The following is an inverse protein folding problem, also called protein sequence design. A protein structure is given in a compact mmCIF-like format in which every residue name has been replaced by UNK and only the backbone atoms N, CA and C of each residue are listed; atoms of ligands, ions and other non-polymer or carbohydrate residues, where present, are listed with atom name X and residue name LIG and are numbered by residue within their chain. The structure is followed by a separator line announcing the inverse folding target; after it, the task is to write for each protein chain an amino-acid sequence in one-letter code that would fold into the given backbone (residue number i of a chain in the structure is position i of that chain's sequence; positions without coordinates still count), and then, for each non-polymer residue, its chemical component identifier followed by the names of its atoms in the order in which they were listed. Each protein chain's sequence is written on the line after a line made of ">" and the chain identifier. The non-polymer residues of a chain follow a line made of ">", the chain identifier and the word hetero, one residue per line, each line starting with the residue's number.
data_IF_695782551643
#
_entry.id   IF_695782551643
#
_cell.length_a   1.000
_cell.length_b   1.000
_cell.length_c   1.000
_cell.angle_alpha   90.00
_cell.angle_beta   90.00
_cell.angle_gamma   90.00
#
_symmetry.space_group_name_H-M   'P 1'
#
loop_
_entity.id
_entity.type
_entity.pdbx_description
1 polymer ?
#
# COMPACT_ATOMS: atom_id res chain seq x y z
N UNK A 1 20.58 -3.60 5.12
CA UNK A 1 20.57 -3.57 4.05
C UNK A 1 20.86 -4.93 3.11
N UNK A 2 21.88 -5.34 3.21
CA UNK A 2 23.00 -6.53 2.58
C UNK A 2 21.75 -8.09 3.13
N UNK A 3 21.44 -8.00 4.89
CA UNK A 3 20.59 -9.14 5.23
C UNK A 3 19.02 -9.32 4.39
N UNK A 4 18.40 -7.87 4.19
CA UNK A 4 17.45 -7.67 3.63
C UNK A 4 17.14 -8.20 2.06
N UNK A 5 18.19 -8.22 1.17
CA UNK A 5 18.09 -7.84 0.19
C UNK A 5 18.49 -9.77 -0.27
N UNK A 6 19.43 -10.34 0.82
CA UNK A 6 19.35 -12.05 0.53
C UNK A 6 18.34 -12.54 1.01
N UNK A 7 17.49 -12.25 1.81
CA UNK A 7 16.39 -12.57 2.20
C UNK A 7 15.55 -12.61 0.92
N UNK A 8 15.13 -11.18 0.45
CA UNK A 8 14.70 -11.00 -0.55
C UNK A 8 14.44 -12.10 -1.71
N UNK A 9 16.00 -12.27 -2.03
CA UNK A 9 16.69 -12.96 -3.05
C UNK A 9 16.60 -14.95 -2.52
N UNK A 10 16.30 -14.85 -1.66
CA UNK A 10 16.20 -16.38 -1.16
C UNK A 10 14.64 -17.14 -1.16
N UNK A 11 13.61 -15.97 -0.91
CA UNK A 11 12.07 -15.64 -0.91
C UNK A 11 12.24 -16.08 -2.56
N UNK A 12 12.46 -15.21 -3.28
CA UNK A 12 12.39 -15.02 -4.58
C UNK A 12 12.93 -16.32 -5.77
N UNK A 13 13.81 -17.14 -5.08
CA UNK A 13 14.37 -18.35 -5.40
C UNK A 13 13.22 -19.88 -4.96
N UNK A 14 12.98 -19.46 -4.45
CA UNK A 14 11.62 -20.70 -4.00
C UNK A 14 10.16 -20.57 -4.50
N UNK A 15 9.35 -21.62 -5.22
CA UNK A 15 8.02 -21.45 -5.51
C UNK A 15 7.44 -21.76 -4.76
N UNK A 16 8.04 -22.25 -3.84
CA UNK A 16 6.82 -23.32 -2.34
C UNK A 16 6.81 -21.76 -1.39
N UNK A 17 5.24 -21.60 -1.20
CA UNK A 17 4.29 -20.24 -0.45
C UNK A 17 4.87 -20.97 1.21
N UNK A 18 4.80 -21.88 1.64
CA UNK A 18 4.98 -22.22 2.82
C UNK A 18 6.88 -21.93 3.15
N UNK A 19 7.06 -22.06 2.32
CA UNK A 19 9.19 -21.43 2.71
C UNK A 19 9.50 -20.42 2.27
N UNK A 20 8.82 -19.38 1.49
CA UNK A 20 8.93 -18.24 1.61
C UNK A 20 8.28 -17.42 2.67
N UNK A 21 7.05 -17.72 3.58
CA UNK A 21 6.76 -17.75 4.78
C UNK A 21 8.11 -17.92 5.63
N UNK A 22 8.35 -19.03 5.66
CA UNK A 22 9.91 -19.76 6.75
C UNK A 22 11.23 -18.76 6.69
N UNK A 23 11.24 -18.74 5.81
CA UNK A 23 12.56 -17.80 5.20
C UNK A 23 12.59 -16.29 5.84
N UNK A 24 11.27 -15.42 5.38
CA UNK A 24 10.53 -14.51 6.02
C UNK A 24 10.40 -14.23 7.43
N UNK A 25 9.89 -15.17 8.35
CA UNK A 25 9.38 -15.17 9.29
C UNK A 25 10.86 -15.35 9.84
N UNK A 26 11.50 -16.32 9.49
CA UNK A 26 13.07 -16.25 10.55
C UNK A 26 13.82 -14.75 10.29
N UNK A 27 13.80 -14.17 9.23
CA UNK A 27 14.84 -12.88 8.71
C UNK A 27 14.15 -12.05 10.24
N UNK A 28 12.73 -12.09 10.20
CA UNK A 28 11.38 -11.04 10.65
C UNK A 28 11.98 -11.16 12.24
N UNK A 29 12.48 -12.32 12.92
CA UNK A 29 12.56 -12.49 14.57
C UNK A 29 14.08 -12.33 14.76
N UNK A 30 15.00 -11.93 13.58
CA UNK A 30 15.84 -11.22 14.28
C UNK A 30 16.53 -9.96 14.27
N UNK A 31 15.27 -9.47 13.80
CA UNK A 31 15.34 -7.55 13.48
C UNK A 31 14.43 -7.06 14.87
N UNK A 32 15.08 -5.74 14.47
CA UNK A 32 14.80 -4.65 15.92
C UNK A 32 13.59 -4.08 15.31
N UNK A 33 12.65 -3.13 16.59
CA UNK A 33 11.60 -3.14 15.97
C UNK A 33 11.24 -2.19 14.61
N UNK A 34 12.60 -0.89 14.70
CA UNK A 34 12.28 -0.04 13.72
C UNK A 34 12.67 -1.03 12.55
N UNK A 35 13.70 -1.44 12.38
CA UNK A 35 14.49 -2.25 11.28
C UNK A 35 12.73 -3.26 10.88
N UNK A 36 12.17 -4.01 11.75
CA UNK A 36 11.24 -5.13 11.46
C UNK A 36 10.04 -4.02 10.87
N UNK A 37 9.66 -2.79 11.15
CA UNK A 37 8.81 -2.30 10.76
C UNK A 37 8.99 -1.80 8.92
N UNK A 38 10.31 -1.13 8.35
CA UNK A 38 11.17 -0.86 7.51
C UNK A 38 11.17 -2.24 6.08
N UNK A 39 11.23 -3.27 6.91
CA UNK A 39 11.96 -4.44 6.33
C UNK A 39 10.11 -4.99 6.01
N UNK A 40 9.33 -5.04 6.75
CA UNK A 40 7.36 -5.36 6.36
C UNK A 40 6.78 -4.26 5.58
N UNK A 41 7.20 -3.26 5.64
CA UNK A 41 6.88 -2.33 4.27
C UNK A 41 7.49 -2.04 3.10
N UNK A 42 9.19 -2.53 2.85
CA UNK A 42 9.45 -2.93 1.95
C UNK A 42 9.30 -4.36 1.15
N UNK A 43 9.23 -5.69 1.86
CA UNK A 43 8.96 -6.70 1.72
C UNK A 43 7.97 -7.00 0.95
N UNK A 44 6.42 -5.57 1.43
CA UNK A 44 5.27 -6.00 0.77
C UNK A 44 5.36 -4.98 -0.46
N UNK A 45 6.51 -4.65 -1.15
CA UNK A 45 6.92 -3.67 -1.76
C UNK A 45 6.18 -2.11 -2.55
N UNK A 46 6.89 -1.28 -1.03
CA UNK A 46 6.38 -0.53 -0.91
C UNK A 46 6.99 0.48 -0.18
N UNK A 47 7.62 1.47 -0.74
CA UNK A 47 8.98 2.35 -0.65
C UNK A 47 8.42 3.47 1.04
N UNK A 48 6.99 3.65 1.49
CA UNK A 48 6.85 4.12 2.33
C UNK A 48 5.53 3.90 2.92
N UNK A 49 5.38 3.42 4.65
CA UNK A 49 4.55 3.17 5.35
C UNK A 49 2.77 3.69 4.60
N UNK A 50 1.90 2.90 4.47
CA UNK A 50 0.53 2.74 3.81
C UNK A 50 -0.04 4.25 4.95
N UNK A 51 -0.25 3.97 6.19
CA UNK A 51 -0.27 4.96 7.23
C UNK A 51 0.43 6.54 6.77
N UNK A 52 1.37 6.79 6.33
CA UNK A 52 1.77 8.38 5.85
C UNK A 52 1.74 8.73 4.42
N UNK A 53 0.45 7.63 3.92
CA UNK A 53 0.53 8.45 2.41
C UNK A 53 1.39 9.15 1.49
N UNK A 54 2.42 8.65 1.42
CA UNK A 54 3.78 9.57 0.77
C UNK A 54 3.98 8.71 -0.86
N UNK A 55 4.28 9.50 -1.54
CA UNK A 55 4.83 8.80 -2.93
C UNK A 55 6.21 9.72 -3.09
N UNK A 56 6.99 8.54 -4.02
CA UNK A 56 8.08 9.01 -3.71
C UNK A 56 8.24 10.29 -5.08
N UNK A 57 7.43 10.15 -6.24
CA UNK A 57 7.69 10.90 -7.16
C UNK A 57 8.57 10.72 -8.19
N UNK A 58 9.40 9.96 -8.18
CA UNK A 58 10.12 9.68 -8.70
C UNK A 58 9.99 9.02 -10.53
N UNK A 59 10.38 9.55 -11.35
CA UNK A 59 9.98 8.74 -12.54
C UNK A 59 11.20 7.72 -13.35
N UNK A 60 10.52 7.19 -14.31
CA UNK A 60 12.00 6.77 -15.28
C UNK A 60 12.68 6.70 -15.34
N UNK A 61 12.81 8.16 -16.20
CA UNK A 61 13.53 8.97 -17.01
C UNK A 61 15.21 9.43 -15.84
N UNK A 62 14.31 9.80 -14.46
CA UNK A 62 15.46 10.13 -13.69
C UNK A 62 16.54 8.83 -12.85
N UNK A 63 15.24 7.62 -12.97
CA UNK A 63 15.99 6.01 -12.45
C UNK A 63 17.01 6.22 -13.45
N UNK A 64 16.58 6.15 -14.51
CA UNK A 64 17.66 5.58 -15.50
C UNK A 64 18.76 6.40 -16.05
N UNK A 65 18.34 7.91 -16.16
CA UNK A 65 19.50 8.68 -16.33
C UNK A 65 21.38 8.48 -15.08
N UNK A 66 20.40 8.22 -13.94
CA UNK A 66 20.90 7.94 -12.86
C UNK A 66 22.27 6.48 -12.68
N UNK A 67 21.23 5.44 -12.92
CA UNK A 67 21.74 4.32 -13.84
C UNK A 67 22.98 3.98 -14.84
N UNK A 68 22.46 4.65 -15.79
CA UNK A 68 23.35 5.17 -16.49
C UNK A 68 24.46 5.68 -16.57
N UNK A 69 24.53 6.64 -15.59
CA UNK A 69 25.78 7.45 -14.98
C UNK A 69 26.80 6.41 -14.38
N UNK A 70 26.01 5.67 -13.18
CA UNK A 70 27.06 5.07 -12.56
C UNK A 70 27.29 4.24 -13.13
N UNK A 71 26.57 3.23 -14.24
CA UNK A 71 27.29 1.85 -14.86
C UNK A 71 28.47 2.30 -16.03
N UNK A 72 28.05 3.62 -16.34
CA UNK A 72 28.92 3.90 -17.58
C UNK A 72 28.73 2.95 -18.54
N UNK A 73 27.42 2.33 -18.91
CA UNK A 73 26.98 1.61 -20.02
C UNK A 73 26.11 2.89 -20.93
N UNK A 74 26.47 2.50 -21.97
CA UNK A 74 25.68 3.09 -22.92
C UNK A 74 24.02 2.55 -23.05
N UNK A 75 23.20 3.34 -24.07
CA UNK A 75 21.89 3.33 -24.41
C UNK A 75 21.55 1.79 -24.48
N UNK A 76 21.79 1.70 -25.88
CA UNK A 76 21.74 0.39 -26.30
C UNK A 76 22.19 -1.26 -25.90
N UNK A 77 22.79 -1.18 -24.48
CA UNK A 77 22.97 -2.29 -23.45
C UNK A 77 22.28 -2.17 -22.45
N UNK A 78 21.94 -0.62 -21.82
CA UNK A 78 21.33 -0.95 -20.86
C UNK A 78 19.79 -1.35 -21.14
N UNK A 79 19.36 -0.52 -22.66
CA UNK A 79 17.95 -1.28 -23.36
C UNK A 79 18.28 -2.99 -23.60
N UNK A 80 19.13 -3.39 -23.96
CA UNK A 80 19.80 -4.89 -24.03
C UNK A 80 19.30 -5.35 -22.33
N UNK A 81 19.80 -5.15 -21.60
CA UNK A 81 19.42 -5.45 -20.26
C UNK A 81 18.14 -5.20 -20.05
N UNK A 82 17.17 -4.19 -20.01
CA UNK A 82 15.88 -4.09 -19.63
C UNK A 82 14.91 -5.01 -20.62
N UNK A 83 15.34 -5.17 -21.82
CA UNK A 83 14.48 -6.20 -22.27
C UNK A 83 14.79 -7.97 -21.89
N UNK A 84 15.69 -7.79 -21.06
CA UNK A 84 16.38 -9.44 -20.75
C UNK A 84 15.66 -9.92 -19.74
N UNK A 85 15.42 -8.97 -18.77
CA UNK A 85 15.01 -8.86 -17.65
C UNK A 85 13.72 -8.53 -17.46
N UNK A 86 12.71 -7.30 -18.49
CA UNK A 86 11.50 -7.05 -17.97
C UNK A 86 11.15 -6.44 -16.88
N UNK A 87 12.17 -6.52 -15.61
CA UNK A 87 12.21 -6.37 -14.00
C UNK A 87 13.45 -5.04 -13.93
N UNK A 88 12.33 -4.21 -13.03
CA UNK A 88 13.38 -2.37 -13.32
C UNK A 88 14.88 -3.20 -11.81
N UNK A 89 14.33 -4.01 -11.09
CA UNK A 89 15.10 -4.40 -9.73
C UNK A 89 16.34 -5.08 -10.46
N UNK A 90 16.03 -6.00 -11.08
CA UNK A 90 16.84 -7.09 -12.14
C UNK A 90 17.98 -6.31 -13.38
N UNK A 91 16.89 -5.55 -13.62
CA UNK A 91 18.06 -4.61 -14.77
C UNK A 91 18.87 -3.69 -13.62
N UNK A 92 18.68 -3.25 -12.88
CA UNK A 92 19.30 -2.34 -12.13
C UNK A 92 20.80 -3.03 -11.54
N UNK A 93 20.26 -4.30 -11.05
CA UNK A 93 21.34 -4.97 -10.11
C UNK A 93 22.22 -5.05 -11.29
N UNK A 94 21.73 -5.72 -12.85
CA UNK A 94 22.63 -6.38 -13.62
C UNK A 94 23.32 -5.12 -14.30
N UNK A 95 22.74 -3.86 -14.42
CA UNK A 95 23.34 -2.44 -14.91
C UNK A 95 24.64 -2.16 -14.25
N UNK A 96 24.22 -2.25 -12.66
CA UNK A 96 25.48 -2.07 -11.48
C UNK A 96 26.66 -2.78 -11.06
N UNK A 97 26.41 -4.46 -11.71
CA UNK A 97 27.17 -5.14 -11.71
C UNK A 97 28.87 -4.86 -11.57
N UNK A 98 29.25 -4.89 -10.56
CA UNK A 98 30.80 -4.56 -10.50
C UNK A 98 31.27 -2.45 -11.09
N UNK A 99 30.40 -2.01 -10.99
CA UNK A 99 30.12 -0.39 -10.66
C UNK A 99 30.19 0.33 -10.08
N UNK A 100 29.69 0.15 -8.66
CA UNK A 100 29.77 0.14 -7.38
C UNK A 100 30.70 0.20 -6.42
N UNK A 101 30.73 1.14 -5.19
CA UNK A 101 31.71 0.60 -4.73
C UNK A 101 31.15 0.59 -3.09
N UNK A 102 30.86 -0.23 -2.81
CA UNK A 102 30.08 -1.11 -1.70
C UNK A 102 30.72 -0.66 -0.66
N UNK A 103 29.26 -0.39 0.22
CA UNK A 103 29.66 0.10 1.37
C UNK A 103 28.74 -0.66 2.37
N UNK A 104 28.66 -0.27 4.07
CA UNK A 104 27.75 -0.79 5.14
C UNK A 104 26.46 -0.07 4.67
N UNK A 105 25.63 -0.10 4.33
CA UNK A 105 24.02 0.70 4.50
C UNK A 105 22.95 -0.12 5.29
N UNK A 106 22.41 0.55 6.08
CA UNK A 106 21.46 0.24 6.84
C UNK A 106 19.74 0.62 6.40
N UNK A 107 18.81 -0.06 7.08
CA UNK A 107 17.49 0.16 6.27
C UNK A 107 17.16 1.66 7.17
N UNK A 108 17.75 2.60 8.03
CA UNK A 108 17.82 3.80 7.87
C UNK A 108 18.16 4.56 7.06
N UNK A 109 19.36 3.75 6.62
CA UNK A 109 20.00 5.04 4.83
C UNK A 109 18.81 4.92 3.95
N UNK A 110 18.69 3.83 3.79
CA UNK A 110 17.59 3.58 2.88
C UNK A 110 16.07 4.96 3.08
N UNK A 111 15.63 4.15 3.99
CA UNK A 111 14.15 5.44 4.50
C UNK A 111 14.87 6.56 4.36
N UNK A 112 16.13 7.71 4.59
CA UNK A 112 16.32 8.79 4.57
C UNK A 112 16.69 9.04 3.38
N UNK A 113 17.28 8.51 2.68
CA UNK A 113 17.26 8.94 0.85
C UNK A 113 15.61 8.57 0.48
N UNK A 114 15.05 7.81 0.78
CA UNK A 114 13.68 7.60 0.27
C UNK A 114 13.14 9.24 0.45
N UNK A 115 13.22 9.47 1.69
CA UNK A 115 12.42 11.20 2.52
C UNK A 115 13.32 12.11 1.49
N UNK A 116 14.55 12.16 1.53
CA UNK A 116 15.79 12.93 0.46
C UNK A 116 14.82 13.05 -1.12
N UNK A 117 14.81 12.15 -1.68
CA UNK A 117 13.99 12.02 -2.95
C UNK A 117 12.58 12.68 -2.81
N UNK A 118 11.89 12.43 -1.86
CA UNK A 118 10.46 12.62 -1.72
C UNK A 118 10.25 14.11 -1.54
N UNK A 119 11.35 14.73 -0.79
CA UNK A 119 11.07 16.28 -0.40
C UNK A 119 11.91 17.05 -1.82
N UNK A 120 12.77 16.56 -2.61
CA UNK A 120 13.84 17.44 -3.70
C UNK A 120 12.45 17.50 -4.66
N UNK A 121 13.33 18.28 -5.32
CA UNK A 121 11.99 18.74 -6.60
C UNK A 121 12.60 18.51 -7.93
N UNK A 122 12.12 18.33 -9.21
CA UNK A 122 12.85 18.17 -10.19
C UNK A 122 13.93 17.51 -10.34
N UNK A 123 14.70 17.46 -11.10
CA UNK A 123 16.16 17.00 -11.36
C UNK A 123 16.86 17.14 -9.98
N UNK A 124 16.90 17.60 -8.99
CA UNK A 124 17.20 17.58 -7.53
C UNK A 124 17.27 16.30 -6.64
N UNK A 125 16.07 15.29 -7.40
CA UNK A 125 15.91 14.09 -7.25
C UNK A 125 16.81 13.03 -7.36
N UNK A 126 17.94 13.56 -8.11
CA UNK A 126 18.77 12.49 -8.68
C UNK A 126 19.96 12.50 -7.63
N UNK A 127 20.23 13.00 -7.07
CA UNK A 127 21.21 13.66 -6.16
C UNK A 127 21.34 12.34 -5.15
N UNK A 128 20.15 12.25 -4.27
CA UNK A 128 20.16 11.26 -3.06
C UNK A 128 20.02 9.69 -3.63
N UNK A 129 19.47 10.00 -4.74
CA UNK A 129 19.62 8.25 -5.71
C UNK A 129 20.70 8.51 -5.94
N UNK A 130 21.34 8.63 -6.69
CA UNK A 130 22.79 8.51 -7.19
C UNK A 130 23.74 8.18 -5.49
N UNK A 131 23.67 9.22 -5.32
CA UNK A 131 24.72 8.62 -3.39
C UNK A 131 24.74 7.49 -2.86
N UNK A 132 23.51 6.94 -2.70
CA UNK A 132 23.07 5.95 -1.96
C UNK A 132 23.42 4.33 -3.14
N UNK A 133 22.93 4.70 -4.32
CA UNK A 133 23.41 3.68 -5.36
C UNK A 133 24.96 3.50 -5.46
N UNK A 134 25.48 4.45 -5.85
CA UNK A 134 27.19 4.46 -5.73
C UNK A 134 27.88 3.34 -4.55
N UNK A 135 26.76 3.21 -3.04
CA UNK A 135 27.19 3.08 -1.77
C UNK A 135 26.72 1.45 -1.83
N UNK A 136 26.13 0.76 -2.68
CA UNK A 136 25.35 -0.21 -2.62
C UNK A 136 25.74 -1.37 -3.44
N UNK A 137 26.19 -2.60 -2.84
CA UNK A 137 26.22 -3.64 -3.36
C UNK A 137 25.02 -3.92 -4.51
N UNK A 138 25.21 -4.59 -5.95
CA UNK A 138 24.65 -4.89 -6.60
C UNK A 138 23.80 -5.51 -6.30
N UNK A 139 23.29 -6.35 -5.34
CA UNK A 139 22.19 -6.94 -5.11
C UNK A 139 21.08 -6.38 -4.08
N UNK A 140 21.96 -5.39 -3.00
CA UNK A 140 20.69 -4.37 -2.68
C UNK A 140 20.48 -3.27 -3.50
N UNK A 141 21.05 -2.69 -4.40
CA UNK A 141 20.67 -2.11 -5.94
C UNK A 141 19.54 -2.52 -6.30
N UNK A 142 19.51 -3.69 -6.50
CA UNK A 142 18.02 -4.67 -7.07
C UNK A 142 16.80 -4.49 -6.61
N UNK A 143 17.06 -4.48 -4.84
CA UNK A 143 16.13 -4.93 -3.70
C UNK A 143 15.83 -3.12 -3.99
N UNK A 144 16.67 -2.20 -3.63
CA UNK A 144 16.30 -0.89 -3.30
C UNK A 144 15.13 -0.24 -4.74
N UNK A 145 15.63 -0.66 -6.21
CA UNK A 145 15.39 -0.35 -6.96
C UNK A 145 13.44 -1.21 -7.27
N UNK A 146 13.58 -2.23 -6.35
CA UNK A 146 12.42 -2.90 -6.29
C UNK A 146 11.34 -2.47 -5.19
N UNK A 147 12.02 -1.98 -4.35
CA UNK A 147 11.31 -0.82 -3.23
C UNK A 147 10.66 0.43 -4.22
N UNK A 148 11.68 1.00 -4.60
CA UNK A 148 11.13 2.58 -5.55
C UNK A 148 9.89 1.91 -6.88
N UNK A 149 10.28 1.12 -7.33
CA UNK A 149 9.20 0.71 -8.65
C UNK A 149 7.93 0.25 -7.95
N UNK A 150 7.87 -0.39 -6.51
CA UNK A 150 6.69 -0.39 -5.93
C UNK A 150 6.47 -2.20 -6.50
N UNK A 151 7.23 -2.26 -6.61
CA UNK A 151 6.92 -4.32 -7.28
C UNK A 151 8.24 -4.86 -7.22
N UNK A 152 8.39 -6.18 -6.09
CA UNK A 152 9.39 -7.00 -5.41
C UNK A 152 9.48 -8.07 -6.65
N UNK A 153 8.77 -8.43 -7.62
CA UNK A 153 8.55 -9.49 -8.63
C UNK A 153 9.28 -10.76 -8.01
N UNK A 154 9.14 -11.04 -6.38
CA UNK A 154 9.58 -12.22 -5.79
C UNK A 154 8.59 -13.57 -5.61
N UNK A 155 7.74 -13.10 -6.08
CA UNK A 155 6.40 -13.66 -5.79
C UNK A 155 5.46 -13.96 -4.40
N UNK A 156 6.10 -12.62 -3.86
CA UNK A 156 5.33 -12.40 -2.48
C UNK A 156 4.22 -11.18 -2.18
N UNK A 157 3.35 -11.73 -2.17
CA UNK A 157 1.97 -10.98 -1.70
C UNK A 157 2.45 -10.48 -0.49
N UNK A 158 1.34 -9.11 -0.38
CA UNK A 158 1.37 -8.59 1.12
C UNK A 158 0.81 -9.71 1.82
N UNK A 159 -0.41 -10.48 2.13
CA UNK A 159 -0.98 -11.95 2.25
C UNK A 159 0.15 -12.85 2.80
N UNK A 160 1.21 -12.54 2.18
CA UNK A 160 2.04 -13.61 2.59
C UNK A 160 3.44 -12.94 3.52
N UNK A 161 3.40 -11.66 3.82
CA UNK A 161 3.98 -10.85 4.87
C UNK A 161 3.40 -11.03 5.99
N UNK A 162 1.85 -10.91 6.06
CA UNK A 162 1.17 -11.40 7.25
C UNK A 162 1.64 -12.39 7.43
N UNK A 163 1.51 -14.03 6.61
CA UNK A 163 1.87 -15.50 7.20
C UNK A 163 3.19 -15.48 7.91
N UNK A 164 4.10 -14.61 6.96
CA UNK A 164 5.71 -14.57 7.81
C UNK A 164 5.44 -13.95 8.96
N UNK A 165 4.57 -13.01 9.22
CA UNK A 165 4.63 -12.38 10.74
C UNK A 165 4.01 -13.23 11.75
N UNK A 166 2.93 -13.67 11.34
CA UNK A 166 2.29 -14.67 11.94
C UNK A 166 3.06 -15.61 12.60
N UNK A 167 4.04 -16.59 11.57
CA UNK A 167 5.02 -17.81 11.75
C UNK A 167 6.60 -16.93 12.33
N UNK A 168 6.95 -15.54 12.52
CA UNK A 168 7.64 -15.18 13.40
C UNK A 168 7.67 -14.71 14.55
N UNK A 169 6.46 -14.90 15.33
CA UNK A 169 5.77 -14.55 16.37
C UNK A 169 4.95 -15.53 17.30
N UNK A 170 4.72 -16.54 16.38
CA UNK A 170 3.62 -17.61 16.83
C UNK A 170 2.25 -16.95 16.75
N UNK A 171 1.63 -15.88 15.92
CA UNK A 171 0.60 -15.52 16.13
C UNK A 171 -0.47 -16.26 14.91
N UNK A 172 -1.49 -16.72 15.31
CA UNK A 172 -2.40 -16.78 14.51
C UNK A 172 -2.92 -15.95 13.12
N UNK A 173 -2.51 -16.02 12.07
CA UNK A 173 -2.75 -15.40 11.18
C UNK A 173 -4.23 -14.84 10.64
N UNK A 174 -5.08 -15.49 11.82
CA UNK A 174 -6.40 -14.46 11.36
C UNK A 174 -6.41 -13.44 12.48
N UNK A 175 -5.81 -13.41 13.72
CA UNK A 175 -5.08 -12.31 14.75
C UNK A 175 -4.06 -11.50 13.95
N UNK A 176 -3.17 -12.09 13.27
CA UNK A 176 -2.68 -10.88 11.59
C UNK A 176 -3.26 -10.04 11.29
N UNK A 177 -4.27 -10.68 10.63
CA UNK A 177 -5.06 -9.96 9.58
C UNK A 177 -5.75 -9.02 10.21
N UNK A 178 -6.14 -9.28 11.70
CA UNK A 178 -7.65 -8.65 12.30
C UNK A 178 -6.22 -7.11 12.72
N UNK A 179 -5.19 -6.97 12.95
CA UNK A 179 -4.55 -6.26 13.55
C UNK A 179 -4.03 -5.34 12.35
N UNK A 180 -3.86 -5.85 11.53
CA UNK A 180 -3.37 -5.39 10.09
C UNK A 180 -4.58 -4.61 9.28
N UNK A 181 -5.82 -5.40 9.76
CA UNK A 181 -7.18 -4.71 9.25
C UNK A 181 -7.47 -3.20 9.47
N UNK A 182 -7.30 -3.34 10.94
CA UNK A 182 -7.12 -1.85 11.89
C UNK A 182 -6.38 -0.67 11.75
N UNK A 183 -4.98 -1.82 11.81
CA UNK A 183 -3.95 -0.82 11.71
C UNK A 183 -3.66 -0.23 10.45
N UNK A 184 -4.48 -0.87 9.18
CA UNK A 184 -3.71 -0.54 7.56
C UNK A 184 -2.58 -0.04 7.31
N UNK A 185 -1.98 -0.52 8.56
CA UNK A 185 0.12 -1.11 8.32
C UNK A 185 0.61 -2.12 8.14
N UNK A 186 1.05 -2.70 7.33
CA UNK A 186 2.02 -4.03 7.57
C UNK A 186 3.16 -3.79 8.75
N UNK A 187 3.75 -2.62 8.66
CA UNK A 187 5.06 -2.34 9.61
C UNK A 187 4.80 -2.06 10.92
N UNK A 188 3.51 -0.99 11.15
CA UNK A 188 2.93 -1.06 12.51
C UNK A 188 2.29 -2.70 12.85
N UNK A 189 1.87 -3.21 12.42
CA UNK A 189 1.12 -4.51 12.10
C UNK A 189 2.39 -5.34 12.86
N UNK A 190 3.32 -5.06 12.48
CA UNK A 190 4.39 -6.21 12.99
C UNK A 190 5.41 -6.50 14.03
N UNK A 191 5.50 -4.60 14.04
CA UNK A 191 5.67 -4.57 15.52
C UNK A 191 4.65 -4.04 16.95
N UNK A 192 3.41 -4.03 17.03
CA UNK A 192 2.66 -4.43 17.41
C UNK A 192 2.66 -6.10 18.01
N UNK A 193 2.70 -6.93 16.80
CA UNK A 193 2.56 -8.26 17.64
C UNK A 193 3.96 -9.05 17.79
N UNK A 194 4.55 -8.13 17.32
CA UNK A 194 6.12 -8.73 18.16
C UNK A 194 6.49 -8.55 19.72
N UNK A 195 5.70 -6.97 20.16
CA UNK A 195 5.12 -6.63 21.31
C UNK A 195 4.04 -7.67 22.40
N UNK A 196 3.72 -8.20 21.63
CA UNK A 196 2.71 -8.95 21.87
C UNK A 196 1.05 -8.37 22.17
N UNK A 197 1.03 -7.40 21.73
CA UNK A 197 -0.18 -6.42 21.41
C UNK A 197 -0.93 -6.97 20.01
N UNK A 198 -1.71 -7.97 20.75
CA UNK A 198 -2.61 -8.62 19.75
C UNK A 198 -4.46 -8.42 19.87
N UNK A 199 -4.69 -7.71 21.36
CA UNK A 199 -5.74 -7.44 21.45
C UNK A 199 -5.53 -5.74 20.96
N UNK A 200 -5.95 -5.41 19.67
CA UNK A 200 -6.64 -3.87 18.77
C UNK A 200 -8.05 -4.00 18.59
N UNK A 201 -8.54 -3.15 19.35
CA UNK A 201 -10.28 -2.90 19.33
C UNK A 201 -10.33 -1.64 19.13
N UNK A 202 -9.22 -0.73 18.96
CA UNK A 202 -9.51 0.53 18.41
C UNK A 202 -8.77 1.40 17.69
N UNK A 203 -10.03 1.65 16.34
CA UNK A 203 -9.56 2.06 15.05
C UNK A 203 -9.93 3.86 15.54
N UNK A 204 -8.63 4.11 14.88
CA UNK A 204 -7.49 5.76 15.36
C UNK A 204 -8.36 6.53 13.91
N UNK A 205 -9.35 7.45 14.51
CA UNK A 205 -9.90 8.34 13.02
C UNK A 205 -8.94 9.12 12.37
N UNK A 206 -9.11 9.04 10.86
CA UNK A 206 -7.85 9.19 9.87
C UNK A 206 -6.87 8.42 9.86
N UNK A 207 -6.97 6.96 9.83
CA UNK A 207 -6.13 6.03 9.91
C UNK A 207 -6.92 5.06 9.35
N UNK A 208 -6.86 4.77 7.74
CA UNK A 208 -7.93 4.14 6.79
C UNK A 208 -7.57 2.80 7.52
N UNK A 209 -8.72 1.91 7.51
CA UNK A 209 -8.91 0.59 7.79
C UNK A 209 -8.67 -0.01 6.44
N UNK A 210 -8.45 -1.38 6.36
CA UNK A 210 -8.76 -1.62 5.32
C UNK A 210 -9.92 -2.52 5.18
N UNK A 211 -10.42 -2.57 3.79
CA UNK A 211 -11.72 -3.32 3.35
C UNK A 211 -12.02 -4.32 3.80
N UNK A 212 -13.08 -4.67 4.17
CA UNK A 212 -13.51 -6.31 4.02
C UNK A 212 -13.89 -6.55 2.73
N UNK A 213 -13.50 -7.71 2.53
CA UNK A 213 -13.34 -7.73 1.37
C UNK A 213 -14.87 -9.86 0.91
N UNK A 214 -15.43 -9.11 0.05
CA UNK A 214 -16.27 -10.60 -0.65
C UNK A 214 -15.46 -11.31 -1.50
N UNK A 215 -15.90 -12.67 -1.05
CA UNK A 215 -15.94 -13.57 -2.12
C UNK A 215 -16.69 -14.09 -3.10
N UNK A 216 -16.20 -13.88 -4.59
CA UNK A 216 -17.10 -14.86 -5.22
C UNK A 216 -18.01 -16.14 -4.86
N UNK A 217 -19.92 -16.05 -5.40
CA UNK A 217 -19.77 -17.31 -5.08
C UNK A 217 -20.77 -17.33 -6.18
N UNK A 218 -20.76 -18.77 -7.10
CA UNK A 218 -21.19 -19.22 -8.60
C UNK A 218 -22.95 -19.20 -8.28
N UNK A 219 -23.83 -19.43 -7.45
CA UNK A 219 -24.91 -19.35 -6.87
C UNK A 219 -25.42 -18.84 -5.66
N UNK A 220 -26.76 -18.41 -5.29
CA UNK A 220 -27.31 -18.25 -4.14
C UNK A 220 -27.16 -19.02 -2.91
N UNK A 221 -27.29 -20.45 -3.49
CA UNK A 221 -27.35 -21.51 -2.46
C UNK A 221 -25.91 -21.60 -1.86
N UNK A 222 -24.97 -21.59 -2.98
CA UNK A 222 -23.28 -21.74 -2.51
C UNK A 222 -23.16 -20.59 -1.27
N UNK A 223 -23.51 -19.11 -1.54
CA UNK A 223 -23.42 -17.91 -0.35
C UNK A 223 -24.51 -18.75 0.58
N UNK A 224 -25.70 -18.86 0.84
CA UNK A 224 -26.11 -19.26 1.98
C UNK A 224 -25.47 -20.09 2.83
N UNK A 225 -24.73 -21.57 2.19
CA UNK A 225 -23.93 -22.54 2.25
C UNK A 225 -22.87 -21.71 3.31
N UNK A 226 -21.70 -21.15 2.30
CA UNK A 226 -20.71 -20.69 2.97
C UNK A 226 -20.63 -19.88 4.48
N UNK A 227 -22.33 -18.85 4.54
CA UNK A 227 -21.93 -18.10 5.34
C UNK A 227 -22.99 -18.87 6.47
N UNK A 228 -23.23 -20.31 6.40
CA UNK A 228 -23.85 -21.39 7.69
C UNK A 228 -25.02 -20.67 8.00
N UNK A 229 -26.02 -19.90 7.51
CA UNK A 229 -26.92 -19.48 7.99
C UNK A 229 -28.10 -19.23 6.75
N UNK A 230 -29.67 -19.63 7.74
CA UNK A 230 -30.67 -19.32 6.57
C UNK A 230 -31.36 -18.22 6.30
N UNK A 231 -30.66 -17.12 6.66
CA UNK A 231 -30.88 -15.55 6.75
C UNK A 231 -29.89 -15.04 6.25
N UNK A 232 -29.69 -14.57 4.77
CA UNK A 232 -28.54 -13.25 4.86
C UNK A 232 -29.24 -12.14 4.22
N UNK A 233 -28.33 -10.93 4.87
CA UNK A 233 -28.53 -9.76 3.96
C UNK A 233 -28.08 -9.24 2.84
N UNK A 234 -28.95 -8.76 1.69
CA UNK A 234 -28.71 -8.43 0.63
C UNK A 234 -28.66 -6.99 -0.11
N UNK A 235 -27.77 -6.29 -0.40
CA UNK A 235 -27.53 -4.95 -0.86
C UNK A 235 -26.84 -5.03 -2.58
N UNK A 236 -27.42 -4.07 -3.32
CA UNK A 236 -27.15 -3.89 -4.65
C UNK A 236 -25.52 -3.29 -4.50
N UNK A 237 -25.17 -4.79 -5.63
CA UNK A 237 -23.78 -4.24 -5.77
C UNK A 237 -23.30 -3.03 -6.29
N UNK A 238 -22.97 -1.78 -6.25
CA UNK A 238 -22.60 -0.29 -7.31
C UNK A 238 -21.35 -0.92 -7.78
N UNK A 239 -21.34 -0.44 -8.66
CA UNK A 239 -20.48 0.07 -9.99
C UNK A 239 -19.89 1.83 -9.87
N UNK A 240 -18.82 1.69 -8.45
CA UNK A 240 -18.64 2.85 -8.52
C UNK A 240 -17.16 3.65 -7.33
N UNK A 241 -16.62 3.75 -6.95
CA UNK A 241 -15.53 3.89 -6.23
C UNK A 241 -15.66 4.06 -4.69
N UNK A 242 -15.38 2.64 -4.03
CA UNK A 242 -15.53 2.16 -2.92
C UNK A 242 -14.83 3.49 -2.32
N UNK A 243 -15.26 4.18 -0.97
CA UNK A 243 -14.10 4.65 0.27
C UNK A 243 -14.83 4.32 0.87
N UNK A 244 -13.96 5.02 2.23
CA UNK A 244 -14.10 5.30 3.88
C UNK A 244 -14.41 6.74 4.07
N UNK A 245 -15.31 6.89 4.38
CA UNK A 245 -15.58 8.42 4.96
C UNK A 245 -14.69 8.80 6.57
N UNK A 246 -14.25 9.11 6.50
CA UNK A 246 -13.70 9.79 8.17
C UNK A 246 -14.16 11.28 8.50
N UNK A 247 -14.89 11.45 9.49
CA UNK A 247 -15.56 12.47 10.42
C UNK A 247 -15.39 12.36 12.07
N UNK A 248 -14.75 13.59 12.20
CA UNK A 248 -14.01 13.91 13.45
C UNK A 248 -14.17 15.69 13.58
N UNK A 249 -15.85 16.28 14.07
CA UNK A 249 -15.62 17.37 14.72
C UNK A 249 -15.67 17.95 13.24
N UNK A 250 -14.72 18.97 12.49
CA UNK A 250 -14.56 19.63 11.91
C UNK A 250 -13.64 19.01 10.66
N UNK A 251 -12.80 18.08 10.57
CA UNK A 251 -11.98 17.26 10.18
C UNK A 251 -12.86 16.45 9.39
N UNK A 252 -12.68 15.96 8.13
CA UNK A 252 -13.29 15.04 7.14
C UNK A 252 -12.31 14.85 6.38
N UNK A 253 -12.14 13.65 5.78
CA UNK A 253 -11.43 12.72 4.72
C UNK A 253 -12.20 11.72 4.27
N UNK A 254 -11.79 11.25 3.14
CA UNK A 254 -11.94 10.43 2.10
C UNK A 254 -11.06 9.40 1.24
N UNK A 255 -10.78 8.45 1.77
CA UNK A 255 -9.81 7.29 1.55
C UNK A 255 -10.53 6.63 0.36
N UNK A 256 -9.89 6.15 -0.62
CA UNK A 256 -10.20 4.94 -1.58
C UNK A 256 -9.60 3.79 -0.96
N UNK A 257 -10.07 2.74 -2.38
CA UNK A 257 -10.06 1.50 -1.82
C UNK A 257 -8.56 1.00 -1.48
N UNK A 258 -6.98 2.06 -2.41
CA UNK A 258 -5.81 1.59 -1.72
C UNK A 258 -5.53 2.36 -0.61
N UNK A 259 -6.73 2.80 0.27
CA UNK A 259 -6.36 3.81 1.41
C UNK A 259 -5.78 5.30 0.98
N UNK A 260 -5.78 5.61 -0.12
CA UNK A 260 -5.05 6.68 -0.48
C UNK A 260 -6.12 7.99 -0.06
N UNK A 261 -5.56 9.06 0.18
CA UNK A 261 -6.63 10.22 0.50
C UNK A 261 -7.17 11.27 -0.86
N UNK A 262 -8.43 10.84 -0.98
CA UNK A 262 -9.08 11.25 -1.96
C UNK A 262 -10.30 12.07 -1.75
N UNK A 263 -10.00 13.77 -0.87
CA UNK A 263 -11.55 13.91 -0.20
C UNK A 263 -11.13 15.65 -1.35
N UNK A 264 -9.59 16.03 -2.00
CA UNK A 264 -10.21 16.92 -2.81
C UNK A 264 -10.92 16.31 -4.15
N UNK A 265 -11.14 14.88 -4.35
CA UNK A 265 -11.79 14.54 -5.47
C UNK A 265 -13.00 14.77 -5.75
N UNK A 266 -14.02 15.00 -4.45
CA UNK A 266 -15.38 15.05 -3.71
C UNK A 266 -15.84 15.61 -2.82
N UNK A 267 -15.63 17.10 -2.80
CA UNK A 267 -15.37 17.95 -2.01
C UNK A 267 -17.41 18.63 -1.77
N UNK A 268 -18.07 18.49 -2.93
CA UNK A 268 -19.47 18.04 -2.31
C UNK A 268 -20.10 17.01 -1.18
N UNK A 269 -18.80 15.94 -1.31
CA UNK A 269 -19.26 15.21 0.39
C UNK A 269 -18.90 15.78 1.34
N UNK A 270 -17.85 16.25 1.25
CA UNK A 270 -16.87 16.62 2.47
C UNK A 270 -17.87 17.92 3.07
N UNK A 271 -18.49 18.93 1.99
CA UNK A 271 -19.45 19.89 2.60
C UNK A 271 -20.73 19.38 3.01
N UNK A 272 -21.41 17.72 2.59
CA UNK A 272 -22.46 17.80 3.00
C UNK A 272 -21.94 17.02 4.67
N UNK A 273 -21.19 16.66 4.73
CA UNK A 273 -20.70 15.44 6.02
C UNK A 273 -21.04 16.30 7.28
N UNK A 274 -20.74 17.77 7.56
CA UNK A 274 -21.46 18.40 8.35
C UNK A 274 -22.78 17.69 9.16
N UNK A 275 -23.83 17.45 8.39
CA UNK A 275 -24.96 17.27 8.23
C UNK A 275 -25.55 16.20 9.32
N UNK A 276 -24.38 14.76 8.72
CA UNK A 276 -24.12 13.81 9.80
C UNK A 276 -24.60 14.10 11.22
N UNK A 277 -24.00 14.93 11.76
CA UNK A 277 -23.81 15.52 13.20
C UNK A 277 -23.12 14.28 13.98
N UNK A 278 -22.74 13.58 13.54
CA UNK A 278 -22.15 12.15 14.85
C UNK A 278 -20.45 12.27 14.39
N UNK A 279 -19.62 11.88 14.76
CA UNK A 279 -18.03 11.12 14.75
C UNK A 279 -18.15 9.91 14.13
N UNK A 280 -17.71 9.63 13.11
CA UNK A 280 -18.11 8.21 12.31
C UNK A 280 -16.70 7.79 11.45
N UNK A 281 -16.94 6.71 11.12
CA UNK A 281 -16.33 6.14 9.77
C UNK A 281 -16.98 5.43 9.00
N UNK A 282 -17.65 5.37 8.07
CA UNK A 282 -18.86 4.95 7.43
C UNK A 282 -17.46 3.95 5.99
N UNK A 283 -18.08 2.51 5.44
CA UNK A 283 -17.81 2.41 4.48
C UNK A 283 -18.46 2.47 3.55
N UNK A 284 -18.71 2.97 2.12
CA UNK A 284 -19.28 2.89 0.92
C UNK A 284 -18.95 3.29 -0.28
N UNK A 285 -20.01 3.55 -1.10
CA UNK A 285 -18.92 3.57 -2.89
C UNK A 285 -20.06 4.97 -2.89
N UNK A 286 -18.79 5.49 -3.75
CA UNK A 286 -19.19 6.55 -4.44
C UNK A 286 -19.50 6.49 -5.61
N UNK A 287 -20.54 7.27 -6.14
CA UNK A 287 -21.29 6.87 -7.20
C UNK A 287 -21.51 8.17 -8.02
N UNK A 288 -20.77 8.58 -9.16
CA UNK A 288 -22.11 9.62 -10.00
C UNK A 288 -23.41 9.39 -10.01
N UNK A 289 -24.00 10.29 -10.09
CA UNK A 289 -25.67 10.34 -9.33
C UNK A 289 -26.23 11.89 -10.05
N UNK A 290 -27.36 11.63 -10.80
CA UNK A 290 -28.22 12.86 -11.22
C UNK A 290 -29.62 12.44 -11.51
N UNK A 291 -30.50 13.37 -10.62
CA UNK A 291 -31.84 13.22 -10.64
C UNK A 291 -32.58 11.75 -10.42
N UNK A 292 -31.70 11.54 -9.30
CA UNK A 292 -32.23 9.85 -8.90
C UNK A 292 -31.53 8.65 -8.84
N UNK A 293 -30.97 9.16 -9.97
CA UNK A 293 -30.44 7.74 -11.13
C UNK A 293 -29.15 7.75 -11.09
N UNK A 294 -28.21 6.30 -10.84
CA UNK A 294 -26.89 6.07 -11.02
C UNK A 294 -26.68 6.08 -12.33
N UNK A 295 -25.64 7.06 -12.32
CA UNK A 295 -24.94 7.05 -13.80
C UNK A 295 -23.76 6.27 -14.08
N UNK A 296 -23.32 5.91 -15.03
CA UNK A 296 -22.31 4.67 -15.65
C UNK A 296 -20.77 5.25 -14.46
N UNK A 297 -20.43 4.13 -14.41
CA UNK A 297 -18.76 3.95 -14.23
C UNK A 297 -17.91 5.10 -14.68
N UNK A 298 -18.12 5.30 -16.23
CA UNK A 298 -17.37 5.61 -17.08
C UNK A 298 -17.26 7.74 -16.30
N UNK A 299 -18.50 8.08 -16.11
CA UNK A 299 -18.87 9.35 -16.12
C UNK A 299 -17.88 9.75 -15.01
N UNK A 300 -17.57 8.96 -13.73
CA UNK A 300 -17.03 8.88 -12.44
C UNK A 300 -16.10 8.83 -12.59
N UNK A 301 -15.22 8.44 -13.91
CA UNK A 301 -13.52 8.10 -14.10
C UNK A 301 -13.25 9.73 -14.42
N UNK A 302 -13.92 10.44 -15.00
CA UNK A 302 -13.75 12.52 -14.98
C UNK A 302 -13.23 13.06 -13.54
N UNK A 303 -13.57 12.55 -12.67
CA UNK A 303 -13.27 12.75 -11.45
C UNK A 303 -11.83 12.27 -10.67
N UNK A 304 -11.98 10.99 -11.10
CA UNK A 304 -10.37 9.99 -10.40
C UNK A 304 -9.19 10.90 -10.48
N UNK A 305 -8.33 11.00 -9.53
CA UNK A 305 -6.89 11.70 -9.46
C UNK A 305 -7.03 13.36 -9.34
N UNK A 306 -7.77 13.45 -9.85
CA UNK A 306 -8.14 15.05 -9.40
C UNK A 306 -7.86 15.77 -8.18
N UNK A 307 -6.87 16.73 -8.17
CA UNK A 307 -6.41 17.23 -7.00
C UNK A 307 -7.37 18.70 -6.77
N UNK A 308 -8.44 19.28 -7.79
CA UNK A 308 -8.80 20.06 -7.68
C UNK A 308 -10.05 19.64 -8.63
N UNK A 309 -11.34 20.35 -8.22
CA UNK A 309 -12.59 19.72 -8.84
C UNK A 309 -13.27 21.01 -8.98
N UNK A 310 -13.43 21.94 -10.20
CA UNK A 310 -13.80 23.28 -10.53
C UNK A 310 -15.46 23.07 -10.71
N UNK A 311 -16.14 23.68 -10.35
CA UNK A 311 -17.80 23.67 -10.52
C UNK A 311 -18.57 23.19 -11.46
N UNK A 312 -17.61 23.43 -13.03
CA UNK A 312 -17.98 22.77 -14.13
C UNK A 312 -18.14 21.09 -14.00
N UNK A 313 -17.06 20.71 -13.70
CA UNK A 313 -16.90 19.18 -13.16
C UNK A 313 -17.92 18.69 -12.50
N UNK A 314 -18.47 19.87 -11.27
CA UNK A 314 -18.96 19.37 -10.21
C UNK A 314 -20.29 18.86 -10.99
N UNK A 315 -21.28 19.62 -11.98
CA UNK A 315 -22.24 19.83 -12.25
C UNK A 315 -22.44 19.17 -13.70
N UNK A 316 -21.21 18.45 -14.08
CA UNK A 316 -21.54 17.82 -15.11
C UNK A 316 -21.44 15.94 -14.44
N UNK A 317 -20.59 15.86 -13.23
CA UNK A 317 -20.62 14.73 -12.95
C UNK A 317 -20.61 15.18 -11.40
N UNK A 318 -22.13 14.95 -10.88
CA UNK A 318 -22.11 14.73 -9.38
C UNK A 318 -22.45 13.57 -9.00
N UNK A 319 -22.16 13.85 -7.66
CA UNK A 319 -21.81 12.36 -6.88
C UNK A 319 -22.96 12.71 -6.01
N UNK A 320 -22.69 10.95 -5.39
CA UNK A 320 -23.09 10.64 -3.99
C UNK A 320 -22.52 9.28 -3.10
N UNK A 321 -22.38 9.32 -1.95
CA UNK A 321 -22.12 8.55 -1.21
C UNK A 321 -22.99 7.20 -1.10
N UNK A 322 -23.40 6.46 -1.44
CA UNK A 322 -23.94 4.84 -0.40
C UNK A 322 -23.24 4.56 0.78
N UNK A 323 -23.53 4.75 1.33
CA UNK A 323 -23.14 3.76 2.79
C UNK A 323 -23.14 2.52 3.12
N UNK A 324 -22.96 1.35 2.95
CA UNK A 324 -23.08 0.29 3.46
C UNK A 324 -22.47 -0.23 4.54
N UNK A 325 -21.68 0.54 5.23
CA UNK A 325 -21.06 0.16 6.79
C UNK A 325 -20.38 1.00 7.33
N UNK A 326 -20.94 1.00 8.53
CA UNK A 326 -20.75 2.04 10.12
C UNK A 326 -19.78 0.99 11.24
N UNK A 327 -18.19 1.81 10.41
CA UNK A 327 -17.27 1.03 11.50
C UNK A 327 -16.75 1.51 12.63
N UNK A 328 -17.57 3.10 12.83
CA UNK A 328 -17.06 3.82 13.84
C UNK A 328 -17.56 4.99 14.24
N UNK A 329 -18.56 5.12 15.67
CA UNK A 329 -19.29 5.95 15.93
C UNK A 329 -18.85 6.46 17.04
N UNK A 330 -19.11 7.93 17.04
CA UNK A 330 -18.79 8.26 18.68
C UNK A 330 -18.13 8.04 19.79
N UNK A 331 -16.27 7.75 19.14
CA UNK A 331 -15.59 7.59 19.85
C UNK A 331 -15.31 5.77 20.04
N UNK A 332 -16.50 5.18 19.51
CA UNK A 332 -16.61 3.37 19.92
C UNK A 332 -16.83 3.01 18.47
N UNK A 333 -15.58 1.49 18.53
CA UNK A 333 -15.42 0.79 17.31
C UNK A 333 -16.69 -0.34 17.41
N UNK A 334 -17.11 -0.67 16.15
CA UNK A 334 -18.40 -1.18 15.66
C UNK A 334 -17.41 -2.75 15.50
N UNK A 335 -16.39 -2.85 14.90
CA UNK A 335 -15.92 -4.17 13.86
C UNK A 335 -16.01 -5.44 15.03
N UNK A 336 -17.17 -5.72 15.75
CA UNK A 336 -17.28 -6.66 16.47
C UNK A 336 -18.88 -6.41 16.93
N UNK A 337 -19.41 -5.57 16.91
CA UNK A 337 -21.08 -5.64 16.76
C UNK A 337 -22.09 -5.51 15.99
#
# INVERSE_FOLDING_TARGET
>A
MREFAGTGAAVGATPATLEKTRILGAYFRTLDEDDLRRAAVYMSGRAFSPSQRRTLGLGWSTLSKVISSISGRDEEELGTLFRKHSDLGDWAGEALDARTAPQPVSMQDVEETLEAIRTARGNAKAKPLEALLQRLDPEEARFFVKIIAGEMRIGLSEGLVEAAIAEAFGVAITQVKRVHLITGDIGETAVRLKRGEIEVSSITPFQPVRFMLASPVETPDEAFTRMGAGTVWTEEKYDGVRCQLHRQGSRIELFSRDLKETTAAFPELIEAAPGIGHDVLFDGEVLAHRDGRVLRFFELQRRLGRKQVDSDLRRDVPVVLVIFDLLWLDGRTLLDE
#
